data_IF_171554266492
#
_entry.id   IF_171554266492
#
_cell.length_a   1.000
_cell.length_b   1.000
_cell.length_c   1.000
_cell.angle_alpha   90.00
_cell.angle_beta   90.00
_cell.angle_gamma   90.00
#
_symmetry.space_group_name_H-M   'P 1'
#
loop_
_entity.id
_entity.type
_entity.pdbx_description
1 polymer ?
#
# COMPACT_ATOMS: atom_id res chain seq x y z
N UNK A 1 -16.00 2.21 12.51
CA UNK A 1 -14.87 1.68 13.70
C UNK A 1 -13.72 2.99 13.33
N UNK A 2 -13.24 3.68 14.58
CA UNK A 2 -12.06 4.21 14.75
C UNK A 2 -10.91 3.91 15.35
N UNK A 3 -10.08 3.56 14.11
CA UNK A 3 -8.65 2.63 14.02
C UNK A 3 -8.15 3.82 15.48
N UNK A 4 -7.77 4.87 15.58
CA UNK A 4 -6.96 5.53 16.83
C UNK A 4 -7.72 5.43 17.85
N UNK A 5 -8.93 5.58 17.99
CA UNK A 5 -9.42 4.37 19.15
C UNK A 5 -9.19 3.27 20.12
N UNK A 6 -8.93 2.25 18.52
CA UNK A 6 -8.64 0.70 18.66
C UNK A 6 -7.30 0.36 19.63
N UNK A 7 -6.38 1.42 18.73
CA UNK A 7 -4.77 1.18 18.89
C UNK A 7 -4.06 2.16 19.87
N UNK A 8 -5.44 3.00 20.55
CA UNK A 8 -4.96 3.86 21.59
C UNK A 8 -4.74 3.02 22.68
N UNK A 9 -2.99 2.97 23.42
CA UNK A 9 -2.95 1.96 24.28
C UNK A 9 -1.72 1.21 23.82
N UNK A 10 -1.85 0.65 22.85
CA UNK A 10 -1.10 -0.49 22.18
C UNK A 10 0.27 0.16 21.47
N UNK A 11 1.48 -0.37 21.57
CA UNK A 11 2.37 -0.40 21.26
C UNK A 11 3.16 -0.92 20.18
N UNK A 12 2.33 -2.25 19.76
CA UNK A 12 2.98 -3.28 18.86
C UNK A 12 2.19 -3.59 17.89
N UNK A 13 2.04 -2.23 16.87
CA UNK A 13 1.43 -2.36 15.90
C UNK A 13 2.23 -2.14 14.73
N UNK A 14 1.84 -2.81 13.09
CA UNK A 14 2.27 -1.83 11.95
C UNK A 14 0.97 -1.75 11.08
N UNK A 15 1.08 -0.73 10.05
CA UNK A 15 0.03 -0.29 9.21
C UNK A 15 0.66 0.09 7.85
N UNK A 16 2.19 -0.62 7.32
CA UNK A 16 2.52 -0.40 6.14
C UNK A 16 3.39 -1.59 6.28
N UNK A 17 2.76 -2.49 5.15
CA UNK A 17 3.06 -3.65 4.90
C UNK A 17 2.86 -4.60 3.44
N UNK A 18 3.44 -4.67 2.45
CA UNK A 18 3.56 -5.18 0.92
C UNK A 18 4.05 -6.69 1.13
N UNK A 19 3.02 -7.16 0.16
CA UNK A 19 2.60 -8.77 0.08
C UNK A 19 2.84 -9.21 -1.39
N UNK A 20 2.86 -10.73 -1.85
CA UNK A 20 2.65 -11.10 -2.93
C UNK A 20 1.29 -10.34 -4.56
N UNK A 21 0.29 -9.52 -3.67
CA UNK A 21 0.02 -8.60 -3.79
C UNK A 21 0.42 -7.48 -4.85
N UNK A 22 1.64 -6.97 -4.65
CA UNK A 22 2.55 -6.01 -4.74
C UNK A 22 3.70 -6.35 -5.52
N UNK A 23 4.86 -5.88 -5.19
CA UNK A 23 6.25 -6.35 -4.82
C UNK A 23 7.04 -6.59 -3.61
N UNK A 24 5.97 -7.32 -2.83
CA UNK A 24 6.58 -7.60 -1.50
C UNK A 24 6.75 -9.35 -2.05
N UNK A 25 7.61 -10.35 -1.04
CA UNK A 25 8.18 -11.51 -1.32
C UNK A 25 7.80 -12.11 -1.10
N UNK A 26 6.49 -12.39 -0.11
CA UNK A 26 5.91 -12.97 1.08
C UNK A 26 4.59 -13.16 0.93
N UNK A 27 4.22 -14.45 0.29
CA UNK A 27 2.75 -14.35 1.07
C UNK A 27 1.61 -13.81 2.23
N UNK A 28 0.85 -13.23 1.81
CA UNK A 28 -0.07 -12.27 3.06
C UNK A 28 -0.12 -13.20 4.27
N UNK A 29 -0.35 -15.02 4.35
CA UNK A 29 -0.57 -15.35 4.86
C UNK A 29 0.44 -15.88 6.19
N UNK A 30 1.16 -15.69 5.40
CA UNK A 30 2.75 -16.07 6.06
C UNK A 30 3.38 -14.66 6.92
N UNK A 31 2.69 -13.44 6.83
CA UNK A 31 2.84 -12.20 8.04
C UNK A 31 1.70 -12.71 8.93
N UNK A 32 0.94 -12.74 8.91
CA UNK A 32 -0.18 -12.92 10.45
C UNK A 32 0.79 -13.83 11.31
N UNK A 33 1.18 -15.47 11.27
CA UNK A 33 1.25 -15.82 12.33
C UNK A 33 2.62 -15.22 12.78
N UNK A 34 3.62 -14.44 12.41
CA UNK A 34 4.88 -14.18 12.71
C UNK A 34 4.48 -12.97 13.40
N UNK A 35 3.57 -12.10 12.72
CA UNK A 35 3.07 -10.92 13.66
C UNK A 35 2.48 -11.15 15.05
N UNK A 36 2.03 -12.42 15.52
CA UNK A 36 1.51 -13.09 16.55
C UNK A 36 2.56 -13.26 17.37
N UNK A 37 3.14 -13.86 16.70
CA UNK A 37 4.71 -14.70 17.17
C UNK A 37 5.90 -13.43 18.04
N UNK A 38 5.27 -12.41 17.08
CA UNK A 38 6.21 -10.86 17.64
C UNK A 38 5.50 -9.91 18.68
N UNK A 39 4.05 -10.41 18.64
CA UNK A 39 3.52 -9.99 19.68
C UNK A 39 2.57 -8.58 19.40
N UNK A 40 2.37 -8.66 17.87
CA UNK A 40 1.94 -7.67 17.15
C UNK A 40 0.26 -7.74 17.48
N UNK A 41 -0.77 -6.83 17.68
CA UNK A 41 -2.10 -6.66 18.48
C UNK A 41 -3.05 -6.01 17.25
N UNK A 42 -1.91 -5.21 16.47
CA UNK A 42 -2.98 -5.02 15.29
C UNK A 42 -1.65 -4.76 13.79
N UNK A 43 -2.10 -5.29 12.52
CA UNK A 43 -1.64 -5.29 11.57
C UNK A 43 -2.17 -4.67 10.20
N UNK A 44 -1.80 -4.23 9.61
CA UNK A 44 -2.36 -4.00 8.24
C UNK A 44 -1.33 -3.93 7.04
N UNK A 45 -2.31 -4.55 5.67
CA UNK A 45 -1.42 -4.70 5.11
C UNK A 45 -1.77 -3.46 3.70
N UNK A 46 -1.14 -3.16 3.71
CA UNK A 46 -1.28 -1.63 2.29
C UNK A 46 -0.11 -1.78 1.13
N UNK A 47 -0.49 -2.58 0.48
CA UNK A 47 0.08 -2.81 -1.03
C UNK A 47 -0.12 -2.07 -1.63
N UNK A 48 0.82 -1.52 -2.62
CA UNK A 48 0.99 -0.26 -3.52
C UNK A 48 -0.24 -0.75 -4.97
N UNK A 49 -0.99 0.28 -4.69
CA UNK A 49 -2.53 0.36 -5.53
C UNK A 49 -2.08 -0.05 -6.61
N UNK A 50 -3.40 -0.38 -7.26
CA UNK A 50 -3.09 -0.14 -9.17
C UNK A 50 -2.93 1.33 -9.72
N UNK A 51 -2.28 1.61 -10.42
CA UNK A 51 -1.63 2.52 -11.07
C UNK A 51 -2.01 2.81 -12.75
N UNK A 52 -2.56 4.01 -13.29
CA UNK A 52 -2.94 3.80 -14.71
C UNK A 52 -1.40 3.90 -15.63
N UNK A 53 -0.31 3.75 -15.25
CA UNK A 53 1.09 3.48 -15.80
C UNK A 53 1.79 2.51 -15.64
N UNK A 54 2.43 1.70 -16.89
CA UNK A 54 3.36 0.70 -16.49
C UNK A 54 4.04 0.77 -15.23
N UNK A 55 3.61 -0.40 -14.40
CA UNK A 55 4.72 -0.35 -12.93
C UNK A 55 4.77 -1.73 -12.71
N UNK A 56 5.99 -2.49 -11.89
CA UNK A 56 6.18 -3.50 -12.30
C UNK A 56 6.06 -3.27 -10.25
N UNK A 57 5.63 -2.38 -9.62
CA UNK A 57 5.62 -2.73 -8.21
C UNK A 57 4.27 -3.00 -8.00
N UNK A 58 3.59 -1.78 -8.79
CA UNK A 58 1.81 -2.20 -8.11
C UNK A 58 1.33 -2.94 -8.24
N UNK A 59 0.01 -3.37 -7.83
CA UNK A 59 -1.16 -4.54 -7.77
C UNK A 59 -1.60 -4.03 -9.24
N UNK A 60 -2.12 -5.13 -9.97
CA UNK A 60 -3.26 -5.43 -11.01
C UNK A 60 -4.41 -4.91 -10.64
N UNK A 61 -5.55 -4.08 -11.28
CA UNK A 61 -6.10 -3.16 -10.42
C UNK A 61 -7.56 -4.91 -10.83
N UNK A 62 -7.03 -5.74 -11.61
CA UNK A 62 -7.77 -7.48 -11.74
C UNK A 62 -7.75 -8.13 -10.69
N UNK A 63 -6.75 -8.15 -9.61
CA UNK A 63 -6.59 -8.61 -8.08
C UNK A 63 -7.14 -7.62 -6.94
N UNK A 64 -7.54 -6.55 -6.95
CA UNK A 64 -7.97 -5.58 -6.13
C UNK A 64 -8.75 -6.81 -5.03
N UNK A 65 -10.32 -7.06 -5.64
CA UNK A 65 -11.16 -8.28 -5.14
C UNK A 65 -10.30 -9.55 -4.42
N UNK A 66 -9.54 -10.31 -5.06
CA UNK A 66 -9.05 -11.15 -4.31
C UNK A 66 -8.05 -10.51 -3.39
N UNK A 67 -7.13 -9.36 -3.27
CA UNK A 67 -6.56 -8.94 -2.40
C UNK A 67 -7.63 -9.23 -1.13
N UNK A 68 -9.11 -8.30 -1.29
CA UNK A 68 -10.06 -7.58 0.07
C UNK A 68 -10.19 -9.46 0.33
N UNK A 69 -10.85 -10.39 -1.26
CA UNK A 69 -11.23 -11.13 0.21
C UNK A 69 -9.72 -12.16 0.77
N UNK A 70 -9.03 -11.76 0.42
CA UNK A 70 -7.97 -12.20 1.28
C UNK A 70 -7.64 -12.19 2.70
N UNK A 71 -7.44 -10.62 2.49
CA UNK A 71 -7.54 -9.89 3.95
C UNK A 71 -8.76 -10.38 5.18
N UNK A 72 -10.11 -10.71 3.99
CA UNK A 72 -10.72 -10.87 4.97
C UNK A 72 -11.28 -12.66 5.60
N UNK A 73 -10.52 -13.29 4.51
CA UNK A 73 -9.77 -14.62 4.99
C UNK A 73 -9.43 -14.61 6.06
N UNK A 74 -8.29 -14.05 6.26
CA UNK A 74 -7.73 -13.64 7.40
C UNK A 74 -7.89 -13.24 8.35
N UNK A 75 -8.75 -11.96 8.52
CA UNK A 75 -9.73 -11.16 9.60
C UNK A 75 -10.64 -12.67 10.08
N UNK A 76 -11.51 -13.70 9.44
CA UNK A 76 -12.31 -15.04 9.89
C UNK A 76 -11.21 -15.83 10.76
N UNK A 77 -9.79 -16.11 9.93
CA UNK A 77 -8.91 -16.94 10.57
C UNK A 77 -8.51 -16.70 11.90
N UNK A 78 -8.00 -15.18 12.06
CA UNK A 78 -6.94 -14.93 13.39
C UNK A 78 -7.37 -13.92 14.09
N UNK A 79 -8.77 -13.34 14.20
CA UNK A 79 -9.45 -12.12 14.50
C UNK A 79 -9.74 -12.20 15.74
N UNK A 80 -9.49 -13.66 16.50
CA UNK A 80 -9.06 -13.61 18.21
C UNK A 80 -7.75 -13.36 18.55
N UNK A 81 -6.99 -13.33 17.55
CA UNK A 81 -5.43 -13.49 17.92
C UNK A 81 -4.75 -11.95 17.74
N UNK A 82 -5.70 -11.23 16.55
CA UNK A 82 -4.80 -9.99 16.02
C UNK A 82 -6.08 -9.24 15.05
N UNK A 83 -5.61 -8.12 15.30
CA UNK A 83 -6.77 -7.31 14.36
C UNK A 83 -5.73 -7.09 13.27
N UNK A 84 -6.61 -7.39 12.19
CA UNK A 84 -5.94 -7.53 10.66
C UNK A 84 -6.83 -6.07 10.19
N UNK A 85 -6.04 -5.26 9.09
CA UNK A 85 -6.97 -4.37 8.59
C UNK A 85 -6.54 -4.22 6.96
N UNK A 86 -7.30 -3.39 6.33
CA UNK A 86 -6.97 -3.87 4.52
C UNK A 86 -6.68 -2.16 4.50
N UNK A 87 -5.58 -2.18 3.28
CA UNK A 87 -5.49 -0.61 2.92
C UNK A 87 -4.59 -1.01 1.65
N UNK A 88 -4.57 0.44 1.39
CA UNK A 88 -3.27 0.25 -0.10
C UNK A 88 -2.49 1.62 -0.14
N UNK A 89 -0.99 1.39 -0.52
CA UNK A 89 -0.52 2.88 -0.66
C UNK A 89 -0.90 2.99 -1.58
N UNK A 90 -1.47 4.31 -1.76
CA UNK A 90 -1.98 4.77 -3.30
C UNK A 90 -1.34 6.11 -3.24
N UNK A 91 -0.45 5.88 -5.02
CA UNK A 91 0.69 6.74 -5.64
C UNK A 91 -0.63 8.17 -5.80
N UNK A 92 -0.19 9.54 -5.41
CA UNK A 92 -0.76 10.58 -6.29
C UNK A 92 -0.01 10.74 -7.21
N UNK A 93 -0.73 10.68 -8.80
CA UNK A 93 -0.08 11.22 -9.83
C UNK A 93 -0.36 12.70 -10.03
N UNK A 94 -1.95 12.93 -9.79
CA UNK A 94 -2.03 14.52 -10.03
C UNK A 94 -3.75 14.32 -9.24
N UNK A 95 -4.12 15.68 -9.79
CA UNK A 95 -5.61 15.89 -9.24
C UNK A 95 -6.97 14.67 -9.64
N UNK A 96 -6.50 13.74 -10.30
CA UNK A 96 -7.23 13.04 -11.37
C UNK A 96 -6.96 11.55 -10.54
N UNK A 97 -5.93 11.26 -9.87
CA UNK A 97 -5.13 9.80 -9.78
C UNK A 97 -4.68 10.16 -8.33
N UNK A 98 -5.35 9.79 -7.02
CA UNK A 98 -5.17 9.90 -5.68
C UNK A 98 -5.92 9.38 -5.09
N UNK A 99 -5.30 9.56 -3.00
CA UNK A 99 -6.30 8.85 -2.44
C UNK A 99 -7.04 9.44 -2.07
N UNK A 100 -7.87 10.49 -2.93
CA UNK A 100 -9.25 10.86 -3.14
C UNK A 100 -10.16 10.54 -4.09
N UNK A 101 -9.41 10.05 -5.35
CA UNK A 101 -9.88 9.16 -6.63
C UNK A 101 -11.42 7.92 -6.02
N UNK A 102 -12.65 8.87 -6.65
CA UNK A 102 -13.66 7.61 -6.26
C UNK A 102 -13.53 6.25 -6.07
N UNK A 103 -12.51 5.83 -7.28
CA UNK A 103 -12.22 4.53 -7.10
C UNK A 103 -11.60 4.09 -5.87
N UNK A 104 -10.86 4.38 -5.19
CA UNK A 104 -10.24 4.11 -3.97
C UNK A 104 -11.38 4.65 -2.86
N UNK A 105 -11.95 5.38 -2.89
CA UNK A 105 -13.28 5.75 -1.89
C UNK A 105 -14.05 4.78 -1.83
N UNK A 106 -14.74 4.30 -2.97
CA UNK A 106 -15.45 3.41 -3.24
C UNK A 106 -14.68 1.41 -2.46
N UNK A 107 -14.06 1.46 -2.17
CA UNK A 107 -13.43 0.74 -2.09
C UNK A 107 -13.72 0.13 -0.09
N UNK A 108 -13.55 -1.09 0.19
CA UNK A 108 -13.88 -1.17 2.07
C UNK A 108 -12.39 -1.73 2.11
N UNK A 109 -11.89 -0.18 2.08
CA UNK A 109 -10.34 -0.05 2.86
C UNK A 109 -10.65 0.27 4.33
N UNK A 110 -9.80 0.18 5.21
CA UNK A 110 -10.34 0.52 6.20
C UNK A 110 -9.11 1.59 6.91
N UNK A 111 -8.27 2.17 6.17
CA UNK A 111 -7.40 3.35 5.69
C UNK A 111 -7.14 3.35 4.70
N UNK A 112 -6.04 4.58 4.42
CA UNK A 112 -5.00 4.75 2.66
C UNK A 112 -4.06 5.46 2.99
N UNK A 113 -3.15 4.83 2.89
CA UNK A 113 -1.74 5.67 2.93
C UNK A 113 -1.45 6.21 1.30
N UNK A 114 -1.33 7.43 1.65
CA UNK A 114 -0.82 8.42 0.20
C UNK A 114 0.74 8.58 0.26
N UNK A 115 0.78 8.28 -1.26
CA UNK A 115 2.20 8.27 -1.79
C UNK A 115 2.56 8.97 -2.94
N UNK A 116 3.61 9.33 -3.01
CA UNK A 116 4.00 9.83 -4.23
C UNK A 116 5.17 9.53 -4.73
N UNK A 117 5.64 7.96 -5.65
CA UNK A 117 6.85 7.35 -6.04
C UNK A 117 6.86 7.71 -7.77
N UNK A 118 6.40 8.56 -7.91
CA UNK A 118 6.17 9.09 -9.38
C UNK A 118 5.97 10.77 -9.62
N UNK A 119 7.03 11.43 -10.29
CA UNK A 119 7.14 12.85 -10.66
C UNK A 119 6.95 12.71 -12.00
N UNK A 120 5.59 13.36 -12.40
CA UNK A 120 5.00 13.93 -13.60
C UNK A 120 6.71 14.41 -14.58
N UNK A 121 6.99 14.33 -15.90
CA UNK A 121 7.91 14.80 -16.55
C UNK A 121 7.02 15.01 -17.95
N UNK A 122 7.86 15.83 -19.25
CA UNK A 122 7.40 15.61 -20.74
C UNK A 122 7.89 14.39 -21.00
N UNK A 123 8.57 13.37 -20.25
CA UNK A 123 8.94 12.33 -21.33
C UNK A 123 8.31 11.06 -20.24
N UNK A 124 7.40 11.27 -19.82
CA UNK A 124 6.83 10.25 -19.02
C UNK A 124 7.00 10.72 -17.26
N UNK A 125 6.46 9.51 -16.37
CA UNK A 125 6.43 9.61 -14.78
C UNK A 125 8.46 9.33 -14.72
N UNK A 126 8.95 10.28 -13.64
CA UNK A 126 9.92 9.70 -13.04
C UNK A 126 10.14 8.91 -11.84
N UNK A 127 10.14 7.92 -11.70
CA UNK A 127 10.56 6.69 -10.34
C UNK A 127 11.72 7.32 -9.82
N UNK A 128 10.52 7.78 -8.57
CA UNK A 128 11.44 8.48 -7.07
C UNK A 128 12.77 7.35 -6.79
N UNK A 129 12.22 5.66 -6.82
CA UNK A 129 12.66 5.38 -5.97
C UNK A 129 13.88 3.95 -7.15
N UNK A 130 14.01 4.82 -7.94
CA UNK A 130 14.48 3.83 -8.63
C UNK A 130 16.26 4.23 -8.66
N UNK A 131 16.62 3.51 -9.42
CA UNK A 131 18.56 4.04 -9.02
C UNK A 131 18.77 5.67 -9.34
N UNK A 132 19.36 5.55 -7.98
CA UNK A 132 19.56 7.47 -7.89
C UNK A 132 20.73 8.24 -9.07
N UNK A 133 21.23 7.47 -9.78
CA UNK A 133 21.82 8.03 -10.46
C UNK A 133 21.06 8.53 -11.72
N UNK A 134 20.00 7.48 -11.82
CA UNK A 134 18.38 7.52 -12.73
C UNK A 134 17.75 8.77 -12.77
N UNK A 135 17.63 9.12 -11.37
CA UNK A 135 16.63 9.89 -10.92
C UNK A 135 17.06 11.25 -10.89
N UNK A 136 18.25 11.48 -10.74
CA UNK A 136 19.28 12.60 -10.29
C UNK A 136 19.27 13.06 -11.99
N UNK A 137 20.30 12.56 -13.21
CA UNK A 137 20.09 12.76 -14.09
C UNK A 137 18.54 13.28 -15.06
N UNK A 138 17.82 12.66 -14.29
CA UNK A 138 16.14 13.18 -15.12
C UNK A 138 15.65 14.38 -14.44
N UNK A 139 15.84 14.63 -13.26
CA UNK A 139 15.65 15.39 -12.40
C UNK A 139 16.52 16.82 -12.83
N UNK A 140 17.69 16.61 -13.14
CA UNK A 140 18.42 17.94 -14.07
C UNK A 140 17.59 18.16 -15.50
N UNK A 141 17.88 17.09 -16.29
CA UNK A 141 17.19 17.08 -17.49
C UNK A 141 15.79 17.83 -17.59
N UNK A 142 14.98 17.76 -16.41
CA UNK A 142 13.38 18.34 -16.71
C UNK A 142 13.29 19.71 -15.38
N UNK A 143 14.40 19.66 -14.62
CA UNK A 143 13.66 20.94 -13.37
C UNK A 143 14.91 21.76 -13.17
N UNK A 144 16.11 21.46 -13.48
CA UNK A 144 17.41 22.36 -13.54
C UNK A 144 17.15 23.16 -14.84
N UNK A 145 17.32 24.60 -14.43
CA UNK A 145 17.11 26.18 -15.35
C UNK A 145 18.39 25.94 -15.34
#
# INVERSE_FOLDING_TARGET
>A
MDILQEINGSRRYNFHSHTQFCDGRAAMEAFVPAAVAAGFTHYGFSPHSPVPIVSSCNMHRDKVDVYLAEVGRLQRLWGDRINLYASMEIDYLDESWGPSNEYFQSLPLDYRIGSVHFIPSADGPIDIDGRFESFARKMKEHFDD
#
